data_IF_334033623076
#
_entry.id   IF_334033623076
#
_cell.length_a   1.000
_cell.length_b   1.000
_cell.length_c   1.000
_cell.angle_alpha   90.00
_cell.angle_beta   90.00
_cell.angle_gamma   90.00
#
_symmetry.space_group_name_H-M   'P 1'
#
loop_
_entity.id
_entity.type
_entity.pdbx_description
1 polymer ?
#
# COMPACT_ATOMS: atom_id res chain seq x y z
N UNK A 1 7.43 16.06 -41.72
CA UNK A 1 7.04 15.89 -41.37
C UNK A 1 7.39 15.98 -39.49
N UNK A 2 6.37 15.58 -38.99
CA UNK A 2 6.49 16.12 -37.40
C UNK A 2 6.93 14.46 -36.59
N UNK A 3 7.33 14.84 -35.68
CA UNK A 3 7.96 13.39 -34.79
C UNK A 3 7.06 12.66 -34.94
N UNK A 4 7.32 11.37 -34.99
CA UNK A 4 5.98 10.65 -34.82
C UNK A 4 5.77 10.26 -32.86
N UNK A 5 6.92 11.24 -32.69
CA UNK A 5 6.29 11.12 -31.34
C UNK A 5 5.64 12.57 -30.34
N UNK A 6 5.37 13.30 -31.44
CA UNK A 6 4.33 14.57 -31.27
C UNK A 6 2.77 14.12 -30.97
N UNK A 7 2.53 13.13 -30.63
CA UNK A 7 1.03 12.72 -30.72
C UNK A 7 0.04 13.04 -29.70
N UNK A 8 0.97 13.07 -28.24
CA UNK A 8 0.75 13.49 -27.05
C UNK A 8 1.17 15.10 -26.94
N UNK A 9 0.07 15.57 -25.89
CA UNK A 9 0.64 17.39 -25.74
C UNK A 9 1.76 17.07 -24.38
N UNK A 10 2.63 18.46 -25.21
CA UNK A 10 3.94 17.76 -24.26
C UNK A 10 5.30 17.17 -24.96
N UNK A 11 6.18 17.69 -23.98
CA UNK A 11 7.10 17.10 -24.70
C UNK A 11 7.31 15.35 -24.20
N UNK A 12 7.94 14.86 -25.37
CA UNK A 12 7.86 13.48 -24.96
C UNK A 12 9.15 12.89 -24.18
N UNK A 13 8.95 12.76 -22.88
CA UNK A 13 9.89 12.42 -21.83
C UNK A 13 10.56 11.28 -21.54
N UNK A 14 11.69 10.75 -20.93
CA UNK A 14 12.02 9.75 -20.71
C UNK A 14 11.35 9.58 -19.75
N UNK A 15 11.33 7.65 -19.35
CA UNK A 15 11.20 7.23 -18.19
C UNK A 15 11.60 8.01 -16.93
N UNK A 16 10.64 8.34 -15.98
CA UNK A 16 10.59 8.41 -14.84
C UNK A 16 11.83 7.51 -13.85
N UNK A 17 12.54 8.10 -13.10
CA UNK A 17 12.99 6.76 -12.62
C UNK A 17 11.79 6.15 -11.68
N UNK A 18 12.24 4.56 -11.14
CA UNK A 18 11.37 4.18 -10.17
C UNK A 18 11.12 4.86 -9.14
N UNK A 19 10.07 4.63 -8.62
CA UNK A 19 9.65 5.64 -7.33
C UNK A 19 11.18 4.50 -5.89
N UNK A 20 11.91 5.34 -5.37
CA UNK A 20 12.54 4.71 -4.56
C UNK A 20 11.45 4.80 -3.50
N UNK A 21 11.79 3.54 -3.13
CA UNK A 21 11.55 2.82 -1.93
C UNK A 21 12.82 3.00 -1.34
N UNK A 22 13.75 3.40 -1.53
CA UNK A 22 15.19 3.79 -0.45
C UNK A 22 15.20 5.26 -0.18
N UNK A 23 14.34 5.45 1.13
CA UNK A 23 14.58 6.81 1.70
C UNK A 23 15.86 6.07 2.11
N UNK A 24 16.72 6.62 1.37
CA UNK A 24 18.31 6.68 1.90
C UNK A 24 18.88 6.98 3.36
N UNK A 25 18.52 6.38 4.54
CA UNK A 25 19.49 6.43 5.43
C UNK A 25 20.69 6.45 5.27
N UNK A 26 21.68 7.10 5.20
CA UNK A 26 22.84 7.74 5.24
C UNK A 26 23.12 6.71 6.52
N UNK A 27 24.15 5.83 7.08
CA UNK A 27 23.88 5.33 8.18
C UNK A 27 24.77 5.63 9.25
N UNK A 28 25.18 6.70 8.68
CA UNK A 28 26.98 7.48 9.92
C UNK A 28 25.60 8.75 10.38
N UNK A 29 24.92 9.76 9.67
CA UNK A 29 24.64 10.26 10.55
C UNK A 29 22.55 10.44 10.24
N UNK A 30 21.98 10.59 11.24
CA UNK A 30 20.43 11.09 11.20
C UNK A 30 20.35 11.85 10.86
N UNK A 31 20.47 12.25 9.69
CA UNK A 31 20.41 13.50 9.04
C UNK A 31 19.67 12.81 7.45
N UNK A 32 18.63 13.81 6.77
CA UNK A 32 17.62 13.33 5.97
C UNK A 32 17.92 14.24 4.97
N UNK A 33 18.80 13.31 4.09
CA UNK A 33 18.87 13.64 2.43
C UNK A 33 17.03 14.21 2.03
N UNK A 34 17.05 15.27 1.41
CA UNK A 34 15.48 15.16 0.91
C UNK A 34 15.29 14.09 0.02
N UNK A 35 14.25 13.81 0.54
CA UNK A 35 13.77 12.30 -1.05
C UNK A 35 13.90 13.34 -2.55
N UNK A 36 14.82 12.81 -3.23
CA UNK A 36 15.33 13.64 -4.77
C UNK A 36 13.38 14.58 -5.37
N UNK A 37 13.49 15.87 -4.97
CA UNK A 37 12.59 16.27 -5.70
C UNK A 37 11.70 15.43 -6.29
N UNK A 38 10.65 14.55 -6.18
CA UNK A 38 9.65 14.18 -7.36
C UNK A 38 10.01 15.05 -8.76
N UNK A 39 10.37 14.14 -9.52
CA UNK A 39 11.29 14.62 -10.61
C UNK A 39 9.67 15.36 -11.13
N UNK A 40 9.24 16.24 -12.26
CA UNK A 40 8.12 16.74 -12.77
C UNK A 40 7.65 15.66 -13.11
N UNK A 41 5.84 16.14 -13.02
CA UNK A 41 5.34 14.73 -12.89
C UNK A 41 4.84 14.32 -14.94
N UNK A 42 6.01 13.12 -15.00
CA UNK A 42 5.70 13.08 -16.31
C UNK A 42 4.77 12.55 -17.07
N UNK A 43 4.20 13.29 -18.10
CA UNK A 43 2.83 12.96 -18.50
C UNK A 43 2.60 11.81 -19.41
N UNK A 44 3.81 12.23 -20.49
CA UNK A 44 3.51 11.57 -21.62
C UNK A 44 5.34 10.67 -22.08
N UNK A 45 5.36 9.37 -21.90
CA UNK A 45 6.69 9.24 -22.35
C UNK A 45 7.00 9.23 -23.94
N UNK A 46 7.84 9.17 -24.44
CA UNK A 46 9.01 8.54 -25.60
C UNK A 46 8.93 7.24 -25.82
N UNK A 47 9.25 6.89 -26.95
CA UNK A 47 9.53 5.10 -27.39
C UNK A 47 8.60 5.15 -27.77
N UNK A 48 7.35 5.19 -28.46
CA UNK A 48 5.95 4.58 -28.95
C UNK A 48 6.10 4.95 -30.72
N UNK A 49 6.89 5.55 -31.29
CA UNK A 49 6.82 5.52 -32.52
C UNK A 49 7.01 3.89 -33.65
N UNK A 50 7.56 3.14 -32.58
CA UNK A 50 7.54 1.59 -33.39
C UNK A 50 5.85 1.53 -33.63
N UNK A 51 4.79 1.81 -32.67
CA UNK A 51 3.54 1.17 -32.66
C UNK A 51 2.65 1.96 -33.13
N UNK A 52 2.96 3.10 -33.73
CA UNK A 52 2.88 4.24 -34.46
C UNK A 52 2.62 3.81 -35.97
N UNK A 53 4.77 3.22 -36.22
CA UNK A 53 4.06 2.57 -37.45
C UNK A 53 3.81 1.38 -38.03
N UNK A 54 3.42 0.76 -36.60
CA UNK A 54 2.58 -0.62 -37.07
C UNK A 54 0.85 -0.08 -37.45
N UNK A 55 0.47 0.91 -36.58
CA UNK A 55 -1.43 0.96 -36.97
C UNK A 55 -0.92 1.76 -38.30
N UNK A 56 0.00 2.58 -38.62
CA UNK A 56 -0.60 2.87 -40.05
C UNK A 56 -0.04 1.80 -40.97
N UNK A 57 0.66 0.70 -40.50
CA UNK A 57 0.84 -0.49 -41.76
C UNK A 57 0.00 -1.52 -41.38
N UNK A 58 -1.36 -1.38 -40.71
CA UNK A 58 -2.60 -2.06 -40.66
C UNK A 58 -3.15 -1.04 -41.03
N UNK A 59 -3.26 0.45 -41.46
CA UNK A 59 -4.33 1.23 -42.05
C UNK A 59 -5.18 1.92 -41.68
N UNK A 60 -4.49 2.19 -39.87
CA UNK A 60 -5.30 2.42 -38.66
C UNK A 60 -4.33 3.83 -38.50
N UNK A 61 -4.84 5.09 -37.97
CA UNK A 61 -3.74 6.39 -37.67
C UNK A 61 -3.78 6.38 -36.60
N UNK A 62 -2.46 6.12 -36.12
CA UNK A 62 -2.09 6.65 -34.30
C UNK A 62 -2.89 8.02 -33.88
N UNK A 63 -2.56 8.91 -34.58
CA UNK A 63 -3.96 10.32 -33.92
C UNK A 63 -4.97 9.62 -33.54
N UNK A 64 -5.68 9.21 -34.41
CA UNK A 64 -7.22 8.55 -33.85
C UNK A 64 -7.12 8.03 -32.69
N UNK A 65 -6.38 6.66 -32.59
CA UNK A 65 -6.37 5.55 -31.55
C UNK A 65 -5.85 6.70 -30.37
N UNK A 66 -4.92 7.27 -30.41
CA UNK A 66 -5.02 8.21 -29.37
C UNK A 66 -5.41 9.34 -29.03
N UNK A 67 -6.38 9.43 -29.64
CA UNK A 67 -8.02 10.54 -28.98
C UNK A 67 -8.99 9.69 -28.22
N UNK A 68 -9.28 8.24 -29.05
CA UNK A 68 -10.23 7.27 -28.92
C UNK A 68 -10.11 6.16 -28.42
N UNK A 69 -9.55 5.95 -26.96
CA UNK A 69 -9.66 4.83 -26.05
C UNK A 69 -10.57 3.68 -26.20
N UNK A 70 -11.35 3.62 -26.74
CA UNK A 70 -11.91 2.78 -27.49
C UNK A 70 -11.73 1.80 -28.44
N UNK A 71 -11.70 2.31 -29.73
CA UNK A 71 -10.62 2.26 -30.83
C UNK A 71 -9.47 2.03 -30.57
N UNK A 72 -8.97 2.24 -29.50
CA UNK A 72 -7.22 2.00 -29.09
C UNK A 72 -7.31 0.25 -28.62
N UNK A 73 -8.62 -0.03 -27.41
CA UNK A 73 -8.47 -1.37 -27.00
C UNK A 73 -9.04 -2.16 -28.15
N UNK A 74 -9.89 -2.08 -28.77
CA UNK A 74 -10.63 -2.96 -29.94
C UNK A 74 -9.35 -2.57 -31.42
N UNK A 75 -8.57 -1.88 -31.57
CA UNK A 75 -7.51 -2.20 -32.41
C UNK A 75 -6.52 -3.42 -31.80
N UNK A 76 -6.10 -2.95 -30.34
CA UNK A 76 -5.29 -3.95 -29.44
C UNK A 76 -5.92 -5.56 -29.67
N UNK A 77 -7.02 -5.70 -29.15
CA UNK A 77 -7.38 -7.11 -29.22
C UNK A 77 -7.58 -7.91 -30.66
N UNK A 78 -7.73 -6.63 -31.58
CA UNK A 78 -7.83 -7.55 -33.16
C UNK A 78 -5.99 -7.67 -33.47
N UNK A 79 -4.80 -7.20 -33.19
CA UNK A 79 -3.28 -7.70 -33.29
C UNK A 79 -2.54 -7.89 -32.14
N UNK A 80 -3.32 -7.91 -31.00
CA UNK A 80 -2.07 -8.49 -29.92
C UNK A 80 -1.59 -9.50 -30.08
N UNK A 81 -1.86 -10.65 -30.91
CA UNK A 81 -0.70 -11.69 -31.56
C UNK A 81 0.53 -11.04 -32.27
N UNK A 82 0.17 -10.23 -32.99
CA UNK A 82 1.43 -9.65 -34.01
C UNK A 82 2.09 -8.75 -33.11
N UNK A 83 1.91 -7.94 -31.92
CA UNK A 83 2.38 -7.17 -31.27
C UNK A 83 2.98 -7.87 -30.46
N UNK A 84 2.77 -9.13 -29.88
CA UNK A 84 3.36 -10.15 -28.51
C UNK A 84 4.73 -10.36 -28.97
N UNK A 85 4.84 -11.10 -30.16
CA UNK A 85 5.79 -11.62 -31.00
C UNK A 85 7.26 -10.62 -30.97
N UNK A 86 6.83 -9.33 -31.08
CA UNK A 86 8.03 -8.52 -31.56
C UNK A 86 8.59 -7.61 -30.09
N UNK A 87 9.19 -8.26 -29.01
CA UNK A 87 9.06 -7.26 -28.03
C UNK A 87 9.38 -5.60 -28.06
N UNK A 88 10.12 -5.14 -29.13
CA UNK A 88 9.87 -3.62 -29.01
C UNK A 88 8.74 -3.08 -29.83
N UNK A 89 7.99 -3.92 -29.87
CA UNK A 89 6.80 -3.34 -30.36
C UNK A 89 5.99 -3.49 -29.37
N UNK A 90 5.96 -4.74 -28.42
CA UNK A 90 4.78 -4.54 -27.16
C UNK A 90 5.40 -3.54 -26.55
N UNK A 91 6.95 -3.53 -26.19
CA UNK A 91 7.51 -2.15 -25.50
C UNK A 91 6.28 -0.44 -25.70
N UNK A 92 6.72 -0.58 -27.06
CA UNK A 92 6.15 0.57 -27.75
C UNK A 92 4.42 0.60 -27.25
N UNK A 93 3.75 -0.36 -28.07
CA UNK A 93 2.06 -0.72 -27.92
C UNK A 93 2.08 -0.55 -26.08
N UNK A 94 2.54 -0.34 -24.95
CA UNK A 94 2.50 -0.30 -23.60
C UNK A 94 2.25 1.00 -23.74
N UNK A 95 3.58 1.88 -23.80
CA UNK A 95 3.94 3.27 -24.34
C UNK A 95 2.62 3.79 -24.56
N UNK A 96 2.45 3.59 -25.45
CA UNK A 96 0.84 4.38 -26.33
C UNK A 96 -0.47 4.09 -25.57
N UNK A 97 -0.46 3.54 -25.53
CA UNK A 97 -1.56 3.03 -24.15
C UNK A 97 -1.72 3.65 -23.35
N UNK A 98 -0.72 3.93 -22.31
CA UNK A 98 -0.37 4.45 -21.12
C UNK A 98 -0.68 6.18 -21.56
N UNK A 99 0.17 6.72 -22.44
CA UNK A 99 -0.18 7.85 -22.98
C UNK A 99 -0.98 8.14 -22.89
N UNK A 100 -2.42 7.15 -23.84
CA UNK A 100 -3.47 7.72 -23.99
C UNK A 100 -4.62 7.37 -23.11
N UNK A 101 -3.84 7.16 -21.99
CA UNK A 101 -4.55 7.27 -20.81
C UNK A 101 -4.23 7.79 -20.09
N UNK A 102 -3.50 8.81 -20.03
CA UNK A 102 -2.75 9.80 -19.09
C UNK A 102 -3.46 11.45 -20.20
N UNK A 103 -3.69 11.42 -20.97
CA UNK A 103 -4.65 12.37 -22.02
C UNK A 103 -6.13 12.84 -21.55
N UNK A 104 -6.38 11.03 -21.05
CA UNK A 104 -8.22 11.13 -20.55
C UNK A 104 -7.82 12.95 -19.51
N UNK A 105 -6.87 12.49 -18.72
CA UNK A 105 -7.08 13.64 -17.70
C UNK A 105 -5.99 14.73 -17.59
N UNK A 106 -6.02 15.97 -17.01
CA UNK A 106 -4.53 16.57 -17.06
C UNK A 106 -4.00 16.08 -16.08
N UNK A 107 -4.32 15.87 -15.27
CA UNK A 107 -3.56 15.77 -13.54
C UNK A 107 -2.93 13.90 -13.86
N UNK A 108 -3.24 13.07 -14.67
CA UNK A 108 -2.61 11.69 -14.91
C UNK A 108 -1.45 11.95 -15.17
N UNK A 109 -0.43 11.16 -14.79
CA UNK A 109 0.75 10.71 -14.74
C UNK A 109 1.61 9.96 -14.80
N UNK A 110 2.75 9.50 -15.52
CA UNK A 110 3.22 8.13 -15.56
C UNK A 110 4.19 8.02 -13.99
N UNK A 111 3.94 6.98 -13.31
CA UNK A 111 4.87 6.10 -12.05
C UNK A 111 5.94 4.95 -12.25
N UNK A 112 6.76 5.16 -12.10
CA UNK A 112 7.19 3.29 -12.36
C UNK A 112 7.70 3.13 -10.53
N UNK A 113 7.10 1.83 -10.45
CA UNK A 113 7.13 1.31 -9.25
C UNK A 113 8.29 0.65 -8.51
N UNK A 114 8.47 0.11 -7.31
CA UNK A 114 9.72 -0.15 -7.43
C UNK A 114 10.50 -1.26 -7.61
N UNK A 115 9.27 -2.47 -7.91
CA UNK A 115 9.00 -3.37 -8.95
C UNK A 115 9.37 -3.17 -10.49
N UNK A 116 9.39 -2.45 -10.51
CA UNK A 116 9.70 -1.86 -12.44
C UNK A 116 8.43 -1.88 -13.06
N UNK A 117 7.22 -2.33 -12.64
CA UNK A 117 5.65 -1.78 -13.19
C UNK A 117 5.68 -0.45 -13.44
N UNK A 118 5.31 -0.24 -14.59
CA UNK A 118 4.97 1.11 -15.22
C UNK A 118 3.06 1.62 -15.04
N UNK A 119 3.07 2.50 -13.99
CA UNK A 119 1.29 2.61 -13.42
C UNK A 119 1.17 4.23 -14.31
N UNK A 120 0.16 4.59 -14.69
CA UNK A 120 -0.47 5.85 -15.20
C UNK A 120 -1.85 6.30 -14.44
N UNK A 121 -1.88 7.14 -14.10
CA UNK A 121 -3.52 8.09 -13.47
C UNK A 121 -2.47 8.75 -13.09
N UNK A 122 -4.22 9.13 -11.65
CA UNK A 122 -3.92 9.89 -11.13
C UNK A 122 -3.76 9.87 -9.50
N UNK A 123 -4.70 10.37 -8.49
CA UNK A 123 -5.44 9.77 -6.89
C UNK A 123 -6.86 9.11 -7.19
N UNK A 124 -7.68 9.39 -8.56
CA UNK A 124 -8.75 9.07 -7.97
C UNK A 124 -8.73 7.65 -8.56
N UNK A 125 -7.47 7.29 -9.60
CA UNK A 125 -7.54 5.64 -10.22
C UNK A 125 -5.77 5.69 -10.78
N UNK A 126 -5.21 4.34 -10.77
CA UNK A 126 -4.35 4.45 -10.86
C UNK A 126 -4.40 2.44 -11.93
N UNK A 127 -3.87 2.91 -13.39
CA UNK A 127 -3.75 1.83 -13.78
C UNK A 127 -2.45 1.20 -14.19
N UNK A 128 -2.00 -0.15 -13.75
CA UNK A 128 -0.77 -0.82 -14.45
C UNK A 128 -1.11 -1.02 -16.03
N UNK A 129 0.02 -0.58 -16.09
CA UNK A 129 -0.47 -0.96 -17.71
C UNK A 129 -0.11 -1.67 -18.44
N UNK A 130 1.29 -2.27 -18.03
CA UNK A 130 1.81 -4.09 -18.34
C UNK A 130 0.59 -4.81 -18.28
N UNK A 131 -0.02 -4.82 -17.22
CA UNK A 131 -1.09 -6.21 -16.76
C UNK A 131 -2.40 -5.99 -17.52
N UNK A 132 -2.95 -4.27 -17.93
CA UNK A 132 -3.75 -3.65 -18.86
C UNK A 132 -3.08 -4.50 -20.21
N UNK A 133 -2.39 -4.38 -20.74
CA UNK A 133 -1.80 -5.16 -22.03
C UNK A 133 -1.73 -6.10 -21.96
N UNK A 134 -0.93 -7.19 -21.10
CA UNK A 134 -1.02 -8.54 -21.06
C UNK A 134 -2.71 -9.11 -21.08
N UNK A 135 -3.23 -8.79 -19.79
CA UNK A 135 -5.03 -9.02 -19.75
C UNK A 135 -5.62 -8.85 -20.78
N UNK A 136 -5.36 -8.14 -21.53
CA UNK A 136 -6.46 -7.62 -23.01
C UNK A 136 -6.33 -8.99 -23.55
N UNK A 137 -5.16 -10.01 -23.84
CA UNK A 137 -5.24 -11.12 -24.15
C UNK A 137 -6.50 -12.59 -24.07
N UNK A 138 -6.84 -12.14 -22.69
CA UNK A 138 -7.20 -13.42 -22.64
C UNK A 138 -8.86 -12.88 -22.29
N UNK A 139 -9.25 -11.37 -21.78
CA UNK A 139 -10.17 -10.95 -21.83
C UNK A 139 -11.61 -10.53 -22.82
N UNK A 140 -12.51 -11.30 -22.52
CA UNK A 140 -13.86 -11.47 -22.75
C UNK A 140 -14.89 -9.75 -23.72
N UNK A 141 -16.02 -9.07 -23.98
CA UNK A 141 -15.85 -8.49 -24.65
C UNK A 141 -17.05 -7.62 -23.76
N UNK A 142 -17.08 -8.23 -22.26
CA UNK A 142 -17.81 -7.83 -21.32
C UNK A 142 -16.70 -7.58 -20.27
N UNK A 143 -15.61 -7.86 -19.74
CA UNK A 143 -14.23 -7.56 -19.37
C UNK A 143 -13.52 -6.13 -19.91
N UNK A 144 -13.95 -6.00 -21.31
CA UNK A 144 -13.42 -5.01 -21.67
C UNK A 144 -14.24 -3.83 -21.67
N UNK A 145 -16.00 -3.87 -22.14
CA UNK A 145 -16.58 -2.74 -21.79
C UNK A 145 -16.80 -2.66 -20.40
N UNK A 146 -16.78 -2.95 -19.34
CA UNK A 146 -16.65 -2.56 -17.72
C UNK A 146 -14.84 -1.56 -18.05
N UNK A 147 -14.12 -2.31 -18.02
CA UNK A 147 -12.59 -1.31 -18.08
C UNK A 147 -13.06 -0.68 -18.74
N UNK A 148 -13.45 0.03 -20.35
CA UNK A 148 -13.56 1.02 -20.92
C UNK A 148 -14.88 2.04 -20.04
N UNK A 149 -15.70 1.58 -19.75
CA UNK A 149 -16.98 2.12 -18.55
C UNK A 149 -15.93 2.79 -17.70
N UNK A 150 -15.38 1.62 -17.11
CA UNK A 150 -14.54 2.57 -15.87
C UNK A 150 -13.76 4.05 -15.82
N UNK A 151 -12.85 3.77 -17.38
CA UNK A 151 -12.05 4.59 -17.56
C UNK A 151 -13.03 5.84 -18.29
N UNK A 152 -13.42 5.62 -18.76
CA UNK A 152 -14.83 6.22 -19.45
C UNK A 152 -15.25 7.92 -17.88
N UNK A 153 -15.85 6.95 -16.72
CA UNK A 153 -16.04 7.50 -15.72
C UNK A 153 -15.13 8.12 -15.31
N UNK A 154 -13.76 7.54 -15.03
CA UNK A 154 -13.10 8.42 -14.19
C UNK A 154 -12.37 9.90 -15.55
N UNK A 155 -12.41 9.42 -16.78
CA UNK A 155 -12.03 11.26 -17.51
C UNK A 155 -13.20 11.84 -17.07
N UNK A 156 -14.47 11.74 -17.06
CA UNK A 156 -15.39 12.59 -17.03
C UNK A 156 -15.69 13.42 -15.42
N UNK A 157 -14.88 12.48 -14.50
CA UNK A 157 -15.05 13.16 -12.81
C UNK A 157 -14.43 14.52 -13.00
N UNK A 158 -14.79 15.14 -12.58
CA UNK A 158 -14.18 16.30 -11.71
C UNK A 158 -12.63 16.11 -10.98
N UNK A 159 -11.63 16.98 -11.73
CA UNK A 159 -10.28 16.49 -10.35
C UNK A 159 -10.31 16.56 -9.01
N UNK A 160 -10.04 15.99 -8.51
CA UNK A 160 -9.50 16.33 -6.99
C UNK A 160 -8.19 17.74 -6.73
N UNK A 161 -8.96 18.75 -5.83
CA UNK A 161 -8.14 20.25 -6.12
C UNK A 161 -6.72 19.79 -5.67
N UNK A 162 -6.02 20.45 -5.69
CA UNK A 162 -4.80 20.41 -4.98
C UNK A 162 -4.19 19.49 -4.25
N UNK A 163 -3.32 18.61 -4.40
CA UNK A 163 -2.61 18.04 -3.45
C UNK A 163 -2.09 18.01 -2.10
N UNK A 164 -2.30 17.14 -1.18
CA UNK A 164 -2.19 17.79 0.30
C UNK A 164 -1.20 17.39 0.51
N UNK A 165 -0.48 17.51 1.25
CA UNK A 165 1.08 17.45 1.48
C UNK A 165 1.38 16.09 1.68
N UNK A 166 2.38 15.49 1.46
CA UNK A 166 2.87 14.00 1.40
C UNK A 166 2.39 14.10 3.53
N UNK A 167 2.21 12.61 3.65
CA UNK A 167 1.61 12.34 4.96
C UNK A 167 3.44 11.56 5.26
N UNK A 168 3.72 12.23 6.08
CA UNK A 168 5.09 12.05 6.71
C UNK A 168 5.72 12.00 8.14
N UNK A 169 5.15 11.03 8.79
CA UNK A 169 5.02 11.00 10.50
C UNK A 169 6.49 10.55 10.56
N UNK A 170 6.99 11.33 11.92
CA UNK A 170 8.37 11.39 11.75
C UNK A 170 8.69 10.65 13.50
N UNK A 171 9.10 8.99 13.40
CA UNK A 171 9.39 8.32 14.51
C UNK A 171 10.39 9.00 15.34
N UNK A 172 9.60 9.62 17.05
CA UNK A 172 10.34 10.57 17.25
C UNK A 172 10.21 9.84 18.63
N UNK A 173 9.87 8.62 19.23
CA UNK A 173 10.21 7.79 20.64
C UNK A 173 11.25 6.98 20.10
N UNK A 174 11.72 6.93 21.47
CA UNK A 174 13.23 5.29 21.69
C UNK A 174 12.42 4.55 22.76
N UNK A 175 12.14 3.55 22.39
CA UNK A 175 11.55 2.59 23.86
C UNK A 175 12.83 2.04 24.62
N UNK A 176 12.80 2.57 26.04
CA UNK A 176 13.89 2.11 26.56
C UNK A 176 14.94 0.73 26.70
N UNK A 177 13.90 -0.15 26.03
CA UNK A 177 13.92 -1.43 25.74
C UNK A 177 14.00 -1.99 24.43
N UNK A 178 14.70 -2.89 23.76
CA UNK A 178 14.37 -3.64 22.71
C UNK A 178 13.91 -4.19 23.26
N UNK A 179 12.79 -5.00 22.31
CA UNK A 179 11.53 -5.85 21.79
C UNK A 179 12.58 -7.26 21.71
N UNK A 180 12.19 -8.03 22.55
CA UNK A 180 12.59 -9.44 21.98
C UNK A 180 11.65 -9.99 21.95
N UNK A 181 11.97 -11.07 20.31
CA UNK A 181 10.63 -11.59 19.88
C UNK A 181 10.31 -13.05 21.03
N UNK A 182 9.87 -13.62 20.84
CA UNK A 182 9.65 -15.04 21.53
C UNK A 182 9.96 -15.90 20.32
N UNK A 183 10.54 -17.29 20.71
CA UNK A 183 11.02 -18.21 19.71
C UNK A 183 9.34 -18.84 18.80
N UNK A 184 9.38 -18.70 17.96
CA UNK A 184 8.57 -19.35 16.85
C UNK A 184 8.58 -20.74 16.74
N UNK A 185 7.48 -21.42 16.82
CA UNK A 185 7.00 -22.88 16.62
C UNK A 185 7.97 -23.28 14.65
N UNK A 186 9.38 -24.45 15.52
CA UNK A 186 9.72 -24.46 14.12
C UNK A 186 8.97 -26.04 13.53
N UNK A 187 7.62 -25.99 12.84
CA UNK A 187 7.51 -26.69 12.21
C UNK A 187 7.69 -27.07 10.88
N UNK A 188 8.29 -28.75 10.11
CA UNK A 188 8.22 -29.03 8.98
C UNK A 188 6.59 -29.69 8.71
N UNK A 189 6.46 -28.54 7.42
CA UNK A 189 5.38 -29.22 6.82
C UNK A 189 5.38 -30.02 5.70
N UNK A 190 4.07 -30.70 4.89
CA UNK A 190 4.59 -31.67 3.59
C UNK A 190 3.39 -31.46 2.91
N UNK A 191 3.97 -31.89 1.65
CA UNK A 191 3.18 -31.28 0.28
C UNK A 191 1.97 -32.90 0.48
N UNK A 192 1.27 -33.08 -0.24
CA UNK A 192 0.06 -34.24 -0.46
C UNK A 192 0.94 -35.48 -0.82
N UNK A 193 2.46 -35.29 -1.82
CA UNK A 193 3.21 -36.26 -1.58
C UNK A 193 4.58 -37.14 -0.40
N UNK A 194 4.18 -36.15 0.69
CA UNK A 194 5.07 -36.17 1.69
C UNK A 194 6.78 -35.50 1.61
N UNK A 195 6.52 -34.63 0.52
CA UNK A 195 7.62 -34.15 0.22
C UNK A 195 7.65 -32.75 1.42
N UNK A 196 8.79 -32.38 2.39
CA UNK A 196 8.82 -31.32 3.05
C UNK A 196 8.62 -29.78 1.84
N UNK A 197 7.78 -28.89 2.34
CA UNK A 197 7.46 -27.55 1.93
C UNK A 197 8.60 -26.83 2.88
N UNK A 198 9.52 -25.94 1.83
CA UNK A 198 10.04 -24.92 2.63
C UNK A 198 9.67 -23.84 2.25
N UNK A 199 8.89 -22.84 3.02
CA UNK A 199 7.71 -22.38 2.97
C UNK A 199 8.79 -20.62 3.04
N UNK A 200 8.41 -20.04 1.73
CA UNK A 200 9.03 -18.61 1.99
C UNK A 200 10.50 -18.65 1.14
N UNK A 201 10.37 -19.94 0.89
CA UNK A 201 11.41 -19.73 -0.78
C UNK A 201 11.06 -21.03 -1.56
N UNK A 202 10.06 -21.56 -1.20
CA UNK A 202 8.59 -22.59 -2.55
C UNK A 202 9.06 -22.16 -3.76
N UNK A 203 8.60 -20.70 -4.29
CA UNK A 203 8.89 -20.90 -5.61
C UNK A 203 10.14 -19.82 -6.08
N UNK A 204 11.39 -19.58 -5.55
CA UNK A 204 12.64 -19.14 -6.32
C UNK A 204 12.44 -17.97 -6.83
N UNK A 205 12.94 -18.05 -7.92
CA UNK A 205 12.73 -17.34 -9.34
C UNK A 205 11.51 -17.34 -9.68
N UNK A 206 10.33 -18.55 -9.50
CA UNK A 206 9.45 -19.06 -10.42
C UNK A 206 7.95 -18.19 -10.12
N UNK A 207 7.15 -17.78 -10.84
CA UNK A 207 5.80 -17.88 -10.03
C UNK A 207 5.26 -18.81 -9.38
N UNK A 208 4.55 -18.52 -8.67
CA UNK A 208 3.54 -19.89 -7.96
C UNK A 208 2.78 -20.85 -9.06
N UNK A 209 2.36 -21.88 -9.37
CA UNK A 209 1.16 -22.35 -9.92
C UNK A 209 -0.21 -21.66 -9.74
N UNK A 210 -1.01 -21.46 -10.70
CA UNK A 210 -2.12 -20.64 -10.78
C UNK A 210 -3.17 -21.80 -9.59
N UNK A 211 -2.80 -23.13 -9.35
CA UNK A 211 -3.87 -23.89 -8.38
C UNK A 211 -3.24 -23.67 -6.82
N UNK A 212 -2.12 -22.73 -7.07
CA UNK A 212 -1.69 -22.44 -5.45
C UNK A 212 -2.40 -21.44 -5.25
N UNK A 213 -2.91 -20.57 -5.58
CA UNK A 213 -3.82 -19.28 -5.08
C UNK A 213 -5.01 -19.42 -4.94
N UNK A 214 -5.20 -19.27 -3.52
CA UNK A 214 -6.95 -19.05 -2.78
C UNK A 214 -6.86 -20.59 -2.37
N UNK A 215 -5.82 -21.12 -2.04
CA UNK A 215 -5.73 -22.33 -1.25
C UNK A 215 -4.81 -22.67 0.10
N UNK A 216 -5.40 -22.70 0.59
CA UNK A 216 -4.62 -22.60 2.42
C UNK A 216 -4.56 -24.42 2.69
N UNK A 217 -3.41 -24.32 2.40
CA UNK A 217 -3.01 -26.04 3.07
C UNK A 217 -2.85 -26.47 4.47
N UNK A 218 -1.95 -25.32 4.73
CA UNK A 218 -1.20 -25.47 6.39
C UNK A 218 -1.44 -23.66 6.96
N UNK A 219 -2.22 -23.40 7.25
CA UNK A 219 -3.15 -22.49 7.98
C UNK A 219 -2.66 -21.76 9.55
N UNK A 220 -2.17 -23.56 9.75
CA UNK A 220 -1.86 -23.87 11.13
C UNK A 220 -0.06 -23.41 11.49
N UNK A 221 0.36 -22.90 10.36
CA UNK A 221 1.96 -22.24 10.16
C UNK A 221 2.07 -20.83 10.75
N UNK A 222 0.84 -20.29 10.60
CA UNK A 222 0.65 -19.10 11.06
C UNK A 222 0.68 -19.04 13.16
N UNK A 223 0.15 -20.13 13.60
CA UNK A 223 0.07 -20.10 15.01
C UNK A 223 1.35 -19.51 16.21
N UNK A 224 2.27 -19.19 15.41
CA UNK A 224 3.41 -18.27 16.18
C UNK A 224 2.88 -17.17 16.20
N UNK A 225 1.97 -16.06 15.61
CA UNK A 225 1.57 -15.25 15.42
C UNK A 225 0.72 -14.40 16.74
N UNK A 226 0.14 -15.77 16.98
CA UNK A 226 -0.41 -15.00 18.01
C UNK A 226 1.00 -15.12 19.43
N UNK A 227 1.54 -15.71 20.06
CA UNK A 227 2.88 -15.57 20.54
C UNK A 227 3.60 -14.28 20.43
N UNK A 228 3.89 -13.94 19.27
CA UNK A 228 4.50 -12.48 18.91
C UNK A 228 3.40 -11.41 19.61
N UNK A 229 2.34 -11.59 19.04
CA UNK A 229 1.44 -10.72 19.58
C UNK A 229 1.10 -10.31 20.58
N UNK A 230 0.71 -11.49 21.47
CA UNK A 230 1.15 -11.28 23.10
C UNK A 230 2.43 -10.64 23.93
N UNK A 231 2.92 -11.06 22.92
CA UNK A 231 4.46 -10.96 23.79
C UNK A 231 4.81 -9.21 23.53
N UNK A 232 4.17 -9.14 22.33
CA UNK A 232 4.26 -7.60 21.83
C UNK A 232 3.21 -6.59 22.95
N UNK A 233 2.14 -7.14 23.38
CA UNK A 233 1.11 -6.51 23.79
C UNK A 233 1.93 -6.20 25.36
N UNK A 234 2.62 -7.72 26.15
CA UNK A 234 2.92 -7.57 27.31
C UNK A 234 4.21 -6.55 27.66
N UNK A 235 5.14 -6.43 25.99
CA UNK A 235 5.88 -4.99 25.92
C UNK A 235 5.36 -3.80 26.20
N UNK A 236 4.34 -3.21 25.49
CA UNK A 236 4.29 -1.84 25.25
C UNK A 236 3.01 -1.91 26.63
N UNK A 237 2.89 -2.31 27.06
CA UNK A 237 1.95 -2.48 28.62
C UNK A 237 3.04 -2.06 29.61
N UNK A 238 4.26 -2.94 29.59
CA UNK A 238 5.43 -2.68 30.43
C UNK A 238 5.79 -1.41 30.01
N UNK A 239 6.17 -0.79 28.64
CA UNK A 239 7.23 0.45 28.48
C UNK A 239 6.33 1.57 28.48
N UNK A 240 5.25 1.25 27.82
CA UNK A 240 4.43 3.00 27.75
C UNK A 240 3.44 3.27 28.70
N UNK A 241 3.06 4.51 29.08
CA UNK A 241 2.20 5.11 29.69
C UNK A 241 0.75 4.68 29.02
N UNK A 242 0.20 3.62 29.04
CA UNK A 242 -0.99 3.15 27.90
C UNK A 242 -2.21 2.49 29.51
N UNK A 243 -3.76 2.14 28.68
CA UNK A 243 -4.72 1.66 29.17
C UNK A 243 -4.86 0.54 28.12
N UNK A 244 -5.28 -0.56 29.06
CA UNK A 244 -5.01 -1.74 28.42
C UNK A 244 -6.67 -2.27 28.89
N UNK A 245 -7.49 -2.62 28.07
CA UNK A 245 -8.04 -2.85 27.75
C UNK A 245 -8.99 -4.25 27.38
N UNK A 246 -9.49 -5.18 27.64
CA UNK A 246 -10.00 -6.60 26.92
C UNK A 246 -11.27 -6.65 27.11
N UNK A 247 -12.19 -6.33 25.71
CA UNK A 247 -13.26 -5.79 25.32
C UNK A 247 -13.86 -6.58 24.45
N UNK A 248 -14.56 -7.52 23.80
CA UNK A 248 -15.25 -8.23 22.95
C UNK A 248 -16.28 -7.16 22.24
N UNK A 249 -16.40 -5.96 22.82
CA UNK A 249 -17.04 -4.96 21.88
C UNK A 249 -16.48 -4.21 21.30
N UNK A 250 -15.45 -3.94 21.21
CA UNK A 250 -14.04 -3.29 20.10
C UNK A 250 -14.22 -4.52 18.83
N UNK A 251 -14.26 -5.86 18.88
CA UNK A 251 -14.39 -6.70 17.44
C UNK A 251 -15.25 -6.36 16.10
N UNK A 252 -16.59 -5.36 16.51
CA UNK A 252 -17.06 -5.00 15.33
C UNK A 252 -16.34 -3.84 14.82
N UNK A 253 -15.47 -3.02 15.88
CA UNK A 253 -14.58 -2.39 15.01
C UNK A 253 -13.27 -2.83 14.51
N UNK A 254 -13.16 -3.68 13.94
CA UNK A 254 -12.31 -4.32 13.45
C UNK A 254 -12.69 -5.01 11.98
N UNK A 255 -12.20 -4.67 10.74
CA UNK A 255 -12.28 -5.86 9.55
C UNK A 255 -11.54 -7.03 10.12
N UNK A 256 -12.57 -7.81 10.31
CA UNK A 256 -11.68 -9.53 10.62
C UNK A 256 -12.34 -10.19 8.73
N UNK A 257 -11.60 -10.65 8.43
CA UNK A 257 -11.77 -11.73 7.39
C UNK A 257 -11.41 -13.21 7.52
N UNK A 258 -10.68 -13.56 8.67
CA UNK A 258 -10.19 -14.78 8.81
C UNK A 258 -10.61 -15.49 10.37
N UNK A 259 -11.91 -15.76 10.08
CA UNK A 259 -12.34 -16.75 11.14
C UNK A 259 -12.77 -15.93 12.28
N UNK A 260 -13.14 -16.92 13.24
CA UNK A 260 -13.64 -16.35 15.15
C UNK A 260 -12.98 -15.82 15.75
N UNK A 261 -13.39 -14.64 16.10
CA UNK A 261 -12.76 -13.77 17.33
C UNK A 261 -12.48 -14.88 18.72
N UNK A 262 -10.77 -15.00 18.51
CA UNK A 262 -10.30 -15.59 20.29
C UNK A 262 -10.27 -14.43 21.34
N UNK A 263 -9.79 -13.25 20.79
CA UNK A 263 -9.55 -12.14 21.95
C UNK A 263 -9.40 -10.95 21.11
N UNK A 264 -9.90 -9.84 21.72
CA UNK A 264 -9.75 -8.89 21.17
C UNK A 264 -9.30 -7.92 22.36
N UNK A 265 -7.88 -7.29 22.49
CA UNK A 265 -7.12 -6.36 23.32
C UNK A 265 -6.63 -5.05 22.55
N UNK A 266 -7.16 -4.02 23.15
CA UNK A 266 -7.04 -2.39 22.69
C UNK A 266 -5.78 -2.16 23.96
N UNK A 267 -4.82 -1.45 24.16
CA UNK A 267 -3.64 -0.63 24.06
C UNK A 267 -4.01 1.08 23.68
N UNK A 268 -4.62 1.83 24.83
CA UNK A 268 -4.91 3.32 24.17
C UNK A 268 -4.00 4.11 25.33
N UNK A 269 -2.84 4.82 24.37
CA UNK A 269 -1.83 6.18 25.13
C UNK A 269 -2.72 6.57 25.50
N UNK A 270 -2.14 7.61 27.11
CA UNK A 270 -2.68 8.21 27.93
C UNK A 270 -2.62 9.76 26.88
N UNK A 271 -1.44 9.88 26.06
CA UNK A 271 -1.59 11.33 24.98
C UNK A 271 -2.62 10.80 24.13
N UNK A 272 -4.16 11.68 23.92
CA UNK A 272 -4.84 11.34 23.06
C UNK A 272 -4.30 11.61 21.38
N UNK A 273 -3.28 12.38 21.63
CA UNK A 273 -2.39 12.65 20.13
C UNK A 273 -1.60 11.61 20.01
N UNK A 274 -1.70 10.26 19.94
CA UNK A 274 -1.07 9.35 19.73
C UNK A 274 -1.92 7.95 19.64
N UNK A 275 -1.40 7.15 18.67
CA UNK A 275 -2.45 6.25 18.14
C UNK A 275 -2.63 5.34 19.12
N UNK A 276 -4.38 4.76 19.47
CA UNK A 276 -4.08 3.34 20.27
C UNK A 276 -4.00 2.23 19.06
N UNK A 277 -3.89 1.01 19.61
CA UNK A 277 -3.21 0.13 18.84
C UNK A 277 -4.73 -1.21 19.36
N UNK A 278 -5.26 -1.88 18.35
CA UNK A 278 -6.96 -3.05 19.18
C UNK A 278 -6.23 -4.10 17.94
N UNK A 279 -5.44 -5.08 18.68
CA UNK A 279 -5.53 -6.67 18.46
C UNK A 279 -6.43 -7.24 18.67
N UNK A 280 -6.73 -8.09 17.64
CA UNK A 280 -8.06 -8.98 17.27
C UNK A 280 -7.09 -10.55 16.98
N UNK A 281 -7.44 -11.33 17.53
CA UNK A 281 -6.61 -12.88 17.50
C UNK A 281 -7.84 -14.04 17.16
N UNK A 282 -7.36 -14.31 15.77
CA UNK A 282 -8.60 -15.45 15.47
C UNK A 282 -8.15 -16.50 15.34
N UNK A 283 -9.19 -17.67 15.26
CA UNK A 283 -9.25 -19.04 15.43
C UNK A 283 -8.18 -19.92 14.06
N UNK A 284 -8.07 -19.20 12.75
CA UNK A 284 -7.49 -19.10 11.61
C UNK A 284 -6.27 -18.19 12.38
N UNK A 285 -4.86 -18.94 12.95
CA UNK A 285 -4.05 -18.46 13.56
C UNK A 285 -3.41 -16.62 13.21
N UNK A 286 -4.45 -15.93 12.90
CA UNK A 286 -4.34 -14.49 12.13
C UNK A 286 -4.16 -13.04 13.40
N UNK A 287 -3.31 -12.67 12.96
CA UNK A 287 -3.23 -11.05 14.26
C UNK A 287 -3.87 -9.89 13.41
N UNK A 288 -5.03 -9.37 13.46
CA UNK A 288 -5.66 -8.01 12.85
C UNK A 288 -5.24 -7.19 13.90
N UNK A 289 -4.38 -5.79 13.53
CA UNK A 289 -3.88 -4.96 14.11
C UNK A 289 -4.90 -3.88 13.89
N UNK A 290 -5.45 -3.02 14.62
CA UNK A 290 -5.92 -1.59 14.13
C UNK A 290 -5.54 0.23 14.52
N UNK A 291 -4.11 0.07 13.61
CA UNK A 291 -3.61 1.07 14.60
C UNK A 291 -4.32 2.58 14.12
N UNK A 292 -4.28 3.59 15.11
CA UNK A 292 -5.10 4.43 15.10
C UNK A 292 -6.56 4.56 14.96
N UNK A 293 -7.43 5.00 14.14
CA UNK A 293 -8.74 4.89 14.21
C UNK A 293 -9.05 4.24 12.83
N UNK A 294 -8.70 4.14 11.66
CA UNK A 294 -9.63 3.90 10.52
C UNK A 294 -8.53 2.70 9.85
N UNK A 295 -7.49 2.18 10.27
CA UNK A 295 -6.22 1.22 9.57
C UNK A 295 -6.52 -0.15 10.24
N UNK A 296 -6.94 -0.98 9.34
CA UNK A 296 -6.69 -2.72 9.76
C UNK A 296 -5.59 -3.32 8.82
N UNK A 297 -4.25 -3.96 9.49
CA UNK A 297 -3.31 -4.42 9.14
C UNK A 297 -3.33 -5.68 9.45
N UNK A 298 -4.15 -6.73 8.48
CA UNK A 298 -4.30 -8.22 8.99
C UNK A 298 -2.45 -8.82 8.69
N UNK A 299 -2.63 -10.10 9.40
CA UNK A 299 -1.44 -10.46 9.47
C UNK A 299 -1.69 -12.39 9.70
N UNK A 300 -1.34 -13.02 8.50
CA UNK A 300 -1.10 -12.58 7.25
C UNK A 300 -1.52 -12.17 6.60
N UNK A 301 -1.52 -10.68 5.78
CA UNK A 301 -2.37 -10.41 4.70
C UNK A 301 -3.12 -11.60 3.64
N UNK A 302 -2.24 -12.56 3.45
CA UNK A 302 -2.75 -13.85 2.85
C UNK A 302 -2.66 -15.03 2.86
N UNK A 303 -3.04 -15.92 3.55
CA UNK A 303 -3.01 -17.21 3.98
C UNK A 303 -2.48 -18.06 2.64
N UNK A 304 -2.98 -17.95 1.44
CA UNK A 304 -2.77 -19.05 0.63
C UNK A 304 -1.28 -19.17 0.33
N UNK A 305 -1.34 -20.34 -0.32
CA UNK A 305 0.23 -21.69 -0.59
C UNK A 305 0.72 -20.80 -1.86
N UNK A 306 0.27 -19.73 -2.38
CA UNK A 306 0.94 -19.03 -3.39
C UNK A 306 1.88 -17.86 -3.17
N UNK A 307 0.78 -17.27 -1.89
CA UNK A 307 2.04 -16.29 -1.30
C UNK A 307 3.20 -16.38 -0.39
N UNK A 308 3.31 -17.62 -0.10
CA UNK A 308 4.84 -18.29 0.66
C UNK A 308 4.89 -17.51 1.73
N UNK A 309 4.06 -17.01 2.57
CA UNK A 309 4.32 -16.14 3.37
C UNK A 309 4.72 -17.17 5.24
N UNK A 310 5.72 -16.70 5.36
CA UNK A 310 6.44 -17.46 6.79
C UNK A 310 5.82 -16.53 8.06
N UNK A 311 5.60 -17.74 8.90
CA UNK A 311 5.20 -17.04 10.32
C UNK A 311 6.47 -15.86 10.86
N UNK A 312 7.43 -16.13 10.29
CA UNK A 312 8.73 -15.19 10.80
C UNK A 312 9.05 -14.16 10.15
N UNK A 313 8.07 -13.92 8.88
CA UNK A 313 8.03 -13.14 7.98
C UNK A 313 7.24 -11.81 8.65
N UNK A 314 5.74 -12.47 9.01
CA UNK A 314 4.41 -11.61 9.06
C UNK A 314 4.84 -11.23 10.90
N UNK A 315 5.71 -11.90 11.65
CA UNK A 315 5.84 -11.40 12.86
C UNK A 315 7.17 -10.39 12.79
N UNK A 316 7.55 -10.37 11.60
CA UNK A 316 8.80 -9.13 11.58
C UNK A 316 7.67 -7.82 10.80
N UNK A 317 6.66 -8.24 9.95
CA UNK A 317 5.86 -7.04 9.51
C UNK A 317 4.95 -6.60 10.70
N UNK A 318 4.64 -7.43 11.41
CA UNK A 318 3.53 -7.03 12.88
C UNK A 318 4.57 -6.50 13.86
N UNK A 319 5.77 -6.48 13.91
CA UNK A 319 6.35 -6.08 14.89
C UNK A 319 7.05 -4.43 14.25
N UNK A 320 7.22 -4.81 13.12
CA UNK A 320 7.52 -3.26 12.55
C UNK A 320 6.37 -1.88 12.77
N UNK A 321 5.58 -2.55 12.39
CA UNK A 321 4.13 -2.04 12.24
C UNK A 321 3.58 -1.68 13.99
N UNK A 322 3.60 -2.23 14.68
CA UNK A 322 3.60 -2.00 16.33
C UNK A 322 4.64 -0.80 16.70
N UNK A 323 5.78 -1.41 16.94
CA UNK A 323 6.95 -0.21 17.18
C UNK A 323 6.93 0.94 16.75
N UNK A 324 6.85 0.89 15.06
CA UNK A 324 6.47 2.39 14.67
C UNK A 324 5.28 2.75 14.83
N UNK A 325 4.00 2.23 15.45
CA UNK A 325 2.96 3.23 15.57
C UNK A 325 3.78 3.75 17.14
N UNK A 326 4.23 3.00 17.86
CA UNK A 326 4.61 3.27 19.23
C UNK A 326 5.36 4.80 19.89
N UNK A 327 6.78 4.45 18.54
CA UNK A 327 7.61 5.36 18.37
C UNK A 327 6.92 7.33 17.73
N UNK A 328 5.70 6.62 17.36
CA UNK A 328 4.82 8.06 16.40
C UNK A 328 5.74 7.85 14.86
N UNK A 329 5.82 6.51 14.13
CA UNK A 329 6.11 6.63 12.92
C UNK A 329 4.74 6.34 12.43
N UNK A 330 3.34 6.61 12.96
CA UNK A 330 2.52 6.08 11.96
C UNK A 330 1.85 7.58 11.99
N UNK A 331 1.02 7.68 10.97
CA UNK A 331 -0.01 8.71 10.42
C UNK A 331 -1.62 8.65 9.62
N UNK A 332 -2.60 8.86 10.11
CA UNK A 332 -3.59 8.41 9.06
C UNK A 332 -4.08 10.40 9.01
N UNK A 333 -5.03 10.08 7.65
CA UNK A 333 -5.91 11.10 7.15
C UNK A 333 -6.82 10.87 6.47
N UNK A 334 -8.04 11.47 6.55
CA UNK A 334 -9.14 11.37 6.58
C UNK A 334 -10.30 12.68 6.85
N UNK A 335 -11.05 13.41 5.42
CA UNK A 335 -11.11 12.55 4.24
C UNK A 335 -10.45 13.36 3.14
N UNK A 336 -9.65 12.14 1.96
CA UNK A 336 -9.58 12.88 1.36
C UNK A 336 -9.55 12.55 0.18
N UNK A 337 -9.54 13.62 -0.76
CA UNK A 337 -10.52 13.88 -1.99
C UNK A 337 -11.97 13.66 -2.32
N UNK A 338 -11.87 14.10 -3.21
CA UNK A 338 -13.49 13.91 -3.36
C UNK A 338 -14.22 12.48 -3.14
N UNK A 339 -13.36 12.01 -3.13
CA UNK A 339 -13.55 9.67 -2.82
C UNK A 339 -13.65 9.46 -1.48
N UNK A 340 -13.64 10.48 -0.59
CA UNK A 340 -13.08 10.68 1.01
C UNK A 340 -12.49 9.33 1.24
N UNK A 341 -11.40 8.96 0.45
CA UNK A 341 -10.37 8.07 0.92
C UNK A 341 -9.81 8.30 2.21
N UNK A 342 -9.22 7.15 2.99
CA UNK A 342 -8.22 7.21 3.90
C UNK A 342 -6.93 6.91 3.82
N UNK A 343 -6.27 7.73 4.17
CA UNK A 343 -4.49 7.22 3.71
C UNK A 343 -3.81 7.00 4.93
N UNK A 344 -3.02 6.54 4.81
CA UNK A 344 -2.04 6.00 6.69
C UNK A 344 -0.34 6.30 5.53
N UNK A 345 0.74 6.51 6.46
CA UNK A 345 1.44 6.46 6.25
C UNK A 345 2.32 5.78 7.54
N UNK A 346 3.61 4.77 7.41
CA UNK A 346 3.82 4.10 8.22
C UNK A 346 5.50 4.44 8.46
N UNK A 347 6.46 5.04 8.90
CA UNK A 347 8.40 4.84 9.29
C UNK A 347 8.05 3.72 10.24
N UNK A 348 9.46 3.22 10.33
CA UNK A 348 9.83 2.51 11.05
C UNK A 348 10.57 3.25 11.86
N UNK A 349 10.32 2.20 13.34
CA UNK A 349 11.38 3.11 14.39
C UNK A 349 12.92 3.15 14.42
N UNK A 350 13.29 2.33 13.49
CA UNK A 350 14.72 2.05 13.19
C UNK A 350 15.13 2.47 12.04
N UNK A 351 14.52 3.71 11.06
CA UNK A 351 14.19 3.80 10.23
C UNK A 351 14.46 3.15 8.91
N UNK A 352 14.28 1.83 9.24
CA UNK A 352 14.71 0.78 8.24
C UNK A 352 13.75 0.92 6.73
N UNK A 353 12.59 1.52 7.19
CA UNK A 353 11.87 1.93 5.73
C UNK A 353 10.75 2.78 5.49
N UNK A 354 9.57 2.63 4.83
CA UNK A 354 8.25 3.19 5.16
C UNK A 354 7.32 2.81 4.84
N UNK A 355 5.98 2.79 4.81
CA UNK A 355 4.85 2.06 3.83
C UNK A 355 4.06 3.01 4.16
N UNK A 356 2.94 3.26 2.88
CA UNK A 356 1.76 3.72 2.38
C UNK A 356 0.73 3.09 2.00
N UNK A 357 -0.25 3.96 2.03
CA UNK A 357 -1.34 2.88 1.57
C UNK A 357 -2.64 4.22 1.68
N UNK A 358 -3.54 4.16 0.66
CA UNK A 358 -4.84 4.51 0.40
C UNK A 358 -6.19 4.13 -0.23
N UNK A 359 -7.29 4.00 0.67
CA UNK A 359 -8.47 3.37 0.16
C UNK A 359 -9.42 4.01 0.61
N UNK A 360 -10.37 3.50 0.30
CA UNK A 360 -12.22 3.25 1.03
C UNK A 360 -11.74 2.30 2.58
N UNK A 361 -12.89 3.10 3.61
CA UNK A 361 -12.69 2.02 4.40
C UNK A 361 -13.62 1.64 4.73
N UNK A 362 -14.24 0.15 5.37
CA UNK A 362 -15.39 -0.35 5.70
C UNK A 362 -16.17 -0.22 6.97
N UNK A 363 -16.61 1.35 7.25
CA UNK A 363 -16.57 2.10 8.23
C UNK A 363 -18.05 2.64 8.22
N UNK A 364 -19.03 2.45 9.33
CA UNK A 364 -20.23 3.39 9.26
C UNK A 364 -20.24 4.95 9.47
N UNK A 365 -20.84 5.84 9.08
CA UNK A 365 -20.94 7.26 8.39
C UNK A 365 -20.42 7.67 9.84
N UNK A 366 -21.14 7.47 10.95
CA UNK A 366 -20.81 8.07 12.10
C UNK A 366 -19.26 7.78 12.34
N UNK A 367 -18.52 6.44 12.32
CA UNK A 367 -17.47 6.06 12.76
C UNK A 367 -16.32 6.58 11.73
N UNK A 368 -16.54 7.12 10.32
CA UNK A 368 -15.89 8.35 9.35
C UNK A 368 -16.24 9.55 10.12
N UNK A 369 -17.37 10.37 10.52
CA UNK A 369 -17.27 11.52 10.97
C UNK A 369 -16.77 11.26 12.57
N UNK A 370 -16.66 10.55 13.32
CA UNK A 370 -15.90 10.36 14.58
C UNK A 370 -14.31 10.18 14.22
N UNK A 371 -13.95 9.43 13.08
CA UNK A 371 -12.36 9.51 12.56
C UNK A 371 -11.60 10.83 12.65
N UNK A 372 -12.72 11.68 11.46
CA UNK A 372 -12.14 12.81 10.71
C UNK A 372 -12.12 13.96 11.79
N UNK A 373 -13.03 13.97 12.62
CA UNK A 373 -12.66 14.71 14.10
C UNK A 373 -11.86 14.76 14.90
N UNK A 374 -11.07 13.22 15.02
CA UNK A 374 -10.01 13.07 15.51
C UNK A 374 -9.02 13.12 15.03
N UNK A 375 -8.99 13.29 13.57
CA UNK A 375 -7.46 13.43 13.07
C UNK A 375 -7.52 14.84 12.57
N UNK A 376 -7.87 15.23 12.42
CA UNK A 376 -8.04 17.20 12.70
C UNK A 376 -7.29 17.61 13.63
N UNK A 377 -7.06 16.74 14.93
CA UNK A 377 -6.08 17.24 15.83
C UNK A 377 -4.50 16.46 15.85
N UNK A 378 -4.63 15.60 15.04
CA UNK A 378 -3.11 14.90 14.43
C UNK A 378 -2.99 15.07 12.94
N UNK A 379 -3.13 16.24 11.95
CA UNK A 379 -2.62 16.43 10.70
C UNK A 379 -1.34 16.28 10.28
N UNK A 380 -0.28 16.05 10.65
CA UNK A 380 1.28 15.43 10.24
C UNK A 380 1.41 13.67 11.35
N UNK A 381 0.27 13.16 11.86
CA UNK A 381 0.28 12.06 12.30
C UNK A 381 0.51 11.85 13.71
N UNK A 382 0.65 10.63 14.16
CA UNK A 382 0.02 10.89 15.59
C UNK A 382 2.08 10.75 16.39
N UNK A 383 1.39 11.45 17.26
CA UNK A 383 2.33 11.32 18.88
C UNK A 383 2.99 10.18 18.83
N UNK A 384 4.54 10.07 19.14
CA UNK A 384 5.01 8.85 20.26
C UNK A 384 3.94 8.40 21.23
N UNK A 385 4.53 7.29 21.55
CA UNK A 385 3.67 6.96 23.17
C UNK A 385 4.25 7.51 24.01
N UNK A 386 3.61 8.35 24.99
CA UNK A 386 4.59 8.42 26.52
C UNK A 386 5.28 7.43 26.97
N UNK A 387 6.79 7.12 27.50
CA UNK A 387 7.01 5.81 28.42
C UNK A 387 6.46 5.97 29.51
N UNK A 388 6.20 4.68 30.43
CA UNK A 388 5.83 4.36 32.09
C UNK A 388 6.68 5.34 32.88
N UNK A 389 6.23 5.74 33.24
CA UNK A 389 6.86 7.22 34.33
C UNK A 389 7.14 8.41 34.08
N UNK A 390 6.89 8.75 32.99
CA UNK A 390 7.04 10.27 32.32
C UNK A 390 5.94 11.00 32.59
N UNK A 391 6.12 11.12 34.25
CA UNK A 391 5.54 12.26 34.68
C UNK A 391 6.17 13.40 34.16
N UNK A 392 5.32 14.39 33.11
CA UNK A 392 5.29 15.59 32.74
C UNK A 392 5.45 16.49 34.31
N UNK A 393 6.22 16.75 35.20
CA UNK A 393 5.61 17.73 36.54
C UNK A 393 5.02 18.49 36.01
N UNK A 394 3.74 18.70 36.91
CA UNK A 394 2.82 20.04 36.52
C UNK A 394 3.67 21.09 37.16
N UNK A 395 4.33 22.11 36.75
CA UNK A 395 5.12 23.10 36.96
C UNK A 395 3.82 23.84 37.73
N UNK A 396 3.65 24.03 39.35
CA UNK A 396 2.65 24.32 40.21
C UNK A 396 3.26 25.72 40.19
N UNK A 397 2.58 27.24 39.92
CA UNK A 397 2.35 27.86 39.78
C UNK A 397 2.36 28.51 41.10
N UNK A 398 3.07 28.28 42.59
CA UNK A 398 3.07 28.99 43.49
C UNK A 398 3.37 30.63 43.47
N UNK A 399 2.44 30.78 43.30
CA UNK A 399 2.98 32.41 44.07
C UNK A 399 3.27 32.57 45.64
N UNK A 400 4.28 32.52 45.89
CA UNK A 400 4.55 33.01 47.18
C UNK A 400 4.61 34.85 47.49
N UNK A 401 4.05 34.85 48.62
CA UNK A 401 3.89 36.23 49.32
C UNK A 401 4.80 36.87 49.19
N UNK A 402 5.43 37.96 48.85
CA UNK A 402 6.25 38.97 49.96
C UNK A 402 5.79 40.10 49.83
#
# INVERSE_FOLDING_TARGET
MGDTEDLFDGPASALPAALSSKAVLNRRTAGYLPAQEEGTPVKHLGGYAPFVLFCESKGVSGGRLAADISALLEFLRSTIGDISVEPGLSEAATIFVGNAIAAMRPEASWRIMPDGSREVGDRGMVVTVDRLVEGLRKADDEMVAGLLAHLMEWASEEPDGPAPAELRPVPTGQAPELFIRPELPSREYRDINGQAIEYGSRWGSDSPPEDSYSVDTHGERFEGLHLVARALMGFLDKTYDVDVSQVPAHAPEVSVSAGEVIDVVRLAPRDPLAAPLTFVLTSLPSVVVRAGVLHDFPFPICGCDACDETAESEASRLEELVLGVAAGGYGERYPVGRKRWAEYALFAADGSGSRSGSGPRSASPDQLAAAEKRLQAVPNGWRAWPPRGSRTPVRASGTAPA
#
